data_IF_863278871568
#
_entry.id   IF_863278871568
#
_cell.length_a   1.000
_cell.length_b   1.000
_cell.length_c   1.000
_cell.angle_alpha   90.00
_cell.angle_beta   90.00
_cell.angle_gamma   90.00
#
_symmetry.space_group_name_H-M   'P 1'
#
loop_
_entity.id
_entity.type
_entity.pdbx_description
1 polymer ?
#
# COMPACT_ATOMS: atom_id res chain seq x y z
N UNK A 1 -23.55 -13.35 -28.63
CA UNK A 1 -23.59 -12.40 -27.02
C UNK A 1 -24.20 -12.35 -26.01
N UNK A 2 -24.12 -12.87 -24.84
CA UNK A 2 -24.74 -12.98 -23.66
C UNK A 2 -24.60 -11.71 -23.10
N UNK A 3 -25.55 -10.72 -22.66
CA UNK A 3 -25.18 -9.56 -21.99
C UNK A 3 -25.00 -10.32 -20.98
N UNK A 4 -24.01 -9.90 -20.23
CA UNK A 4 -23.52 -10.18 -18.45
C UNK A 4 -23.75 -9.05 -17.78
N UNK A 5 -24.17 -8.15 -17.83
CA UNK A 5 -24.08 -6.98 -17.55
C UNK A 5 -25.47 -6.18 -16.32
N UNK A 6 -26.26 -6.52 -16.39
CA UNK A 6 -27.29 -6.62 -15.64
C UNK A 6 -27.69 -7.47 -14.53
N UNK A 7 -27.37 -7.37 -13.16
CA UNK A 7 -28.25 -7.90 -12.30
C UNK A 7 -29.15 -6.77 -11.55
N UNK A 8 -30.24 -6.76 -11.88
CA UNK A 8 -31.42 -5.73 -11.08
C UNK A 8 -31.87 -6.60 -9.95
N UNK A 9 -31.89 -6.45 -8.79
CA UNK A 9 -32.66 -6.91 -8.13
C UNK A 9 -34.20 -6.23 -8.05
N UNK A 10 -34.83 -6.57 -8.71
CA UNK A 10 -35.66 -6.16 -9.17
C UNK A 10 -36.55 -4.71 -8.21
N UNK A 11 -35.99 -3.65 -8.88
CA UNK A 11 -36.34 -2.54 -8.48
C UNK A 11 -35.86 -2.10 -7.45
N UNK A 12 -34.65 -2.44 -6.34
CA UNK A 12 -33.83 -2.47 -5.23
C UNK A 12 -32.94 -1.20 -5.64
N UNK A 13 -31.74 -1.93 -6.73
CA UNK A 13 -30.80 -1.63 -7.30
C UNK A 13 -30.67 -1.67 -8.75
N UNK A 14 -29.42 -0.40 -9.24
CA UNK A 14 -29.12 -1.24 -10.41
C UNK A 14 -27.49 -1.17 -10.11
N UNK A 15 -27.10 -2.26 -10.96
CA UNK A 15 -25.86 -2.61 -10.87
C UNK A 15 -25.24 -3.06 -12.00
N UNK A 16 -23.93 -2.73 -12.45
CA UNK A 16 -22.88 -3.40 -13.02
C UNK A 16 -21.61 -4.45 -12.16
N UNK A 17 -21.50 -5.38 -12.95
CA UNK A 17 -20.63 -6.28 -11.69
C UNK A 17 -20.50 -7.47 -12.94
N UNK A 18 -18.49 -7.77 -12.84
CA UNK A 18 -18.31 -8.87 -13.19
C UNK A 18 -17.36 -9.94 -12.27
N UNK A 19 -17.82 -10.99 -12.17
CA UNK A 19 -17.33 -12.01 -11.47
C UNK A 19 -16.44 -12.45 -11.73
N UNK A 20 -15.21 -12.69 -11.51
CA UNK A 20 -13.90 -13.59 -11.71
C UNK A 20 -13.52 -14.80 -11.25
N UNK A 21 -12.87 -15.87 -11.50
CA UNK A 21 -11.74 -17.13 -11.53
C UNK A 21 -10.65 -16.60 -11.98
N UNK A 22 -9.70 -16.54 -10.92
CA UNK A 22 -8.19 -15.99 -11.34
C UNK A 22 -7.82 -17.14 -11.60
N UNK A 23 -6.80 -16.96 -12.48
CA UNK A 23 -5.66 -17.75 -13.33
C UNK A 23 -4.90 -18.99 -12.10
N UNK A 24 -3.84 -19.80 -12.12
CA UNK A 24 -2.96 -20.23 -11.53
C UNK A 24 -2.00 -19.16 -11.14
N UNK A 25 -1.76 -18.61 -12.39
CA UNK A 25 -0.28 -17.53 -11.75
C UNK A 25 -0.70 -16.28 -10.83
N UNK A 26 -2.31 -15.80 -10.74
CA UNK A 26 -2.80 -14.94 -10.67
C UNK A 26 -2.98 -15.26 -9.06
N UNK A 27 -3.61 -15.90 -9.04
CA UNK A 27 -3.85 -16.86 -7.47
C UNK A 27 -2.19 -16.67 -6.59
N UNK A 28 -1.57 -17.32 -7.29
CA UNK A 28 0.23 -17.39 -6.22
C UNK A 28 0.99 -16.35 -6.82
N UNK A 29 0.87 -15.05 -7.23
CA UNK A 29 1.69 -14.41 -7.79
C UNK A 29 1.28 -12.66 -7.71
N UNK A 30 -0.41 -12.66 -8.23
CA UNK A 30 -0.63 -11.11 -8.12
C UNK A 30 -1.69 -11.24 -6.85
N UNK A 31 -2.09 -9.75 -7.06
CA UNK A 31 -3.47 -9.40 -5.77
C UNK A 31 -4.82 -9.44 -7.73
N UNK A 32 -5.86 -10.18 -6.79
CA UNK A 32 -6.61 -10.57 -8.05
C UNK A 32 -7.99 -10.14 -7.69
N UNK A 33 -8.80 -9.72 -8.86
CA UNK A 33 -10.37 -9.47 -8.28
C UNK A 33 -10.92 -10.91 -8.50
N UNK A 34 -11.92 -10.77 -7.52
CA UNK A 34 -13.03 -12.13 -7.51
C UNK A 34 -14.01 -11.48 -7.91
N UNK A 35 -14.94 -10.36 -7.89
CA UNK A 35 -15.53 -9.35 -7.94
C UNK A 35 -15.30 -7.82 -8.12
N UNK A 36 -15.70 -6.84 -9.40
CA UNK A 36 -15.98 -5.64 -9.36
C UNK A 36 -16.96 -5.34 -10.13
N UNK A 37 -17.56 -4.34 -9.37
CA UNK A 37 -18.93 -3.34 -10.07
C UNK A 37 -18.79 -1.86 -9.81
N UNK A 38 -20.32 -1.20 -9.77
CA UNK A 38 -20.84 -0.73 -9.54
C UNK A 38 -22.34 -0.67 -9.03
N UNK A 39 -23.13 0.16 -7.85
CA UNK A 39 -24.38 -0.11 -7.98
C UNK A 39 -24.93 1.68 -7.37
N UNK A 40 -26.10 1.58 -8.52
CA UNK A 40 -26.94 2.33 -7.73
C UNK A 40 -28.04 2.16 -6.73
N UNK A 41 -28.65 2.53 -5.42
CA UNK A 41 -29.03 1.68 -4.69
C UNK A 41 -30.69 3.12 -5.15
N UNK A 42 -31.53 2.17 -5.78
CA UNK A 42 -32.82 3.44 -5.92
C UNK A 42 -33.70 3.09 -4.43
N UNK A 43 -33.53 1.74 -3.51
CA UNK A 43 -34.01 1.84 -2.25
C UNK A 43 -32.91 1.86 -1.26
N UNK A 44 -33.43 1.63 -0.28
CA UNK A 44 -32.80 1.26 1.29
C UNK A 44 -32.50 -0.47 0.75
N UNK A 45 -31.15 -0.82 1.02
CA UNK A 45 -31.11 -2.16 0.87
C UNK A 45 -29.91 -2.85 2.12
N UNK A 46 -29.97 -4.12 2.62
CA UNK A 46 -29.37 -3.93 3.51
C UNK A 46 -28.18 -5.59 3.06
N UNK A 47 -26.73 -5.40 3.35
CA UNK A 47 -25.95 -6.44 2.65
C UNK A 47 -25.51 -7.14 4.08
N UNK A 48 -25.24 -8.19 4.53
CA UNK A 48 -24.53 -8.98 5.12
C UNK A 48 -23.88 -9.95 5.09
N UNK A 49 -22.21 -10.12 5.45
CA UNK A 49 -21.50 -10.92 4.84
C UNK A 49 -20.60 -11.28 5.77
N UNK A 50 -20.12 -12.37 6.20
CA UNK A 50 -19.30 -13.10 7.08
C UNK A 50 -18.54 -14.61 6.32
N UNK A 51 -17.30 -14.48 6.32
CA UNK A 51 -16.59 -16.31 6.36
C UNK A 51 -15.93 -16.06 4.82
N UNK A 52 -16.35 -14.91 4.10
CA UNK A 52 -15.57 -14.59 2.85
C UNK A 52 -14.05 -14.50 2.75
N UNK A 53 -13.55 -15.40 2.34
CA UNK A 53 -12.41 -15.18 1.60
C UNK A 53 -11.73 -14.43 0.74
N UNK A 54 -12.17 -13.59 1.01
CA UNK A 54 -11.84 -11.61 0.37
C UNK A 54 -11.20 -10.53 1.03
N UNK A 55 -11.11 -9.86 0.23
CA UNK A 55 -11.05 -8.23 0.81
C UNK A 55 -11.67 -7.67 0.10
N UNK A 56 -12.38 -6.67 0.33
CA UNK A 56 -13.58 -5.40 0.36
C UNK A 56 -12.91 -4.13 0.27
N UNK A 57 -13.20 -3.54 -1.08
CA UNK A 57 -12.59 -2.25 -1.27
C UNK A 57 -13.78 -1.84 -1.47
N UNK A 58 -14.47 -1.00 -1.35
CA UNK A 58 -15.93 0.34 -1.70
C UNK A 58 -15.63 1.70 -1.73
N UNK A 59 -16.09 2.54 -2.37
CA UNK A 59 -15.83 4.12 -2.38
C UNK A 59 -17.61 4.36 -2.91
N UNK A 60 -18.02 4.81 -1.92
CA UNK A 60 -19.22 5.47 -2.06
C UNK A 60 -19.20 7.29 -3.07
N UNK A 61 -19.45 6.95 -4.02
CA UNK A 61 -19.42 7.74 -4.96
C UNK A 61 -20.80 9.24 -4.80
N UNK A 62 -21.79 8.64 -4.41
CA UNK A 62 -22.91 9.56 -4.72
C UNK A 62 -23.49 9.13 -3.08
N UNK A 63 -24.59 10.15 -2.05
CA UNK A 63 -25.60 9.64 -1.33
C UNK A 63 -24.80 9.22 -0.07
N UNK A 64 -25.96 8.51 0.39
CA UNK A 64 -25.26 7.76 1.71
C UNK A 64 -25.49 6.51 2.38
N UNK A 65 -25.02 6.03 3.66
CA UNK A 65 -25.89 4.74 4.25
C UNK A 65 -24.64 4.51 5.57
N UNK A 66 -24.77 3.60 5.99
CA UNK A 66 -24.05 2.82 6.95
C UNK A 66 -23.66 1.59 7.19
N UNK A 67 -22.38 1.33 8.01
CA UNK A 67 -21.45 0.53 8.06
C UNK A 67 -21.16 0.01 9.15
N UNK A 68 -21.53 -1.65 9.44
CA UNK A 68 -21.26 -1.89 11.21
C UNK A 68 -20.13 -3.40 10.81
N UNK A 69 -19.28 -3.35 11.64
CA UNK A 69 -17.64 -3.42 11.75
C UNK A 69 -17.23 -3.91 12.55
N UNK A 70 -16.77 -5.09 13.50
CA UNK A 70 -16.89 -5.33 14.85
C UNK A 70 -17.61 -5.18 15.29
N UNK A 71 -19.15 -5.24 15.21
CA UNK A 71 -20.16 -4.40 16.15
C UNK A 71 -20.34 -2.96 16.44
N UNK A 72 -19.35 -1.96 15.66
CA UNK A 72 -19.53 -0.67 15.69
C UNK A 72 -19.98 0.17 14.17
N UNK A 73 -21.36 0.84 14.42
CA UNK A 73 -22.13 1.09 13.69
C UNK A 73 -21.12 3.09 12.78
N UNK A 74 -21.09 2.76 12.07
CA UNK A 74 -20.87 3.97 11.13
C UNK A 74 -21.43 4.77 10.22
N UNK A 75 -21.90 5.92 10.09
CA UNK A 75 -22.33 6.82 9.15
C UNK A 75 -21.23 6.59 7.75
N UNK A 76 -21.95 6.34 6.61
CA UNK A 76 -21.02 6.69 5.15
C UNK A 76 -21.33 7.73 4.31
N UNK A 77 -20.68 8.45 3.89
CA UNK A 77 -21.75 9.48 2.77
C UNK A 77 -20.06 9.47 1.52
N UNK A 78 -20.30 10.31 0.53
CA UNK A 78 -19.89 10.93 -0.60
C UNK A 78 -18.13 10.83 -0.38
N UNK A 79 -17.22 10.08 -0.47
CA UNK A 79 -15.98 10.36 -0.45
C UNK A 79 -15.73 8.92 0.54
N UNK A 80 -16.00 8.14 1.41
CA UNK A 80 -15.76 7.57 2.17
C UNK A 80 -15.35 6.03 1.57
N UNK A 81 -14.37 5.44 1.87
CA UNK A 81 -13.76 4.91 1.10
C UNK A 81 -13.55 3.70 2.14
N UNK A 82 -13.94 2.50 2.23
CA UNK A 82 -14.19 1.11 3.48
C UNK A 82 -12.82 0.43 2.54
N UNK A 83 -12.36 -0.38 3.45
CA UNK A 83 -10.76 -1.93 3.25
C UNK A 83 -11.20 -2.88 4.15
N UNK A 84 -11.94 -3.76 3.90
CA UNK A 84 -12.20 -4.39 5.13
C UNK A 84 -12.08 -5.79 4.81
N UNK A 85 -11.42 -6.87 6.06
CA UNK A 85 -11.61 -8.24 5.48
C UNK A 85 -12.54 -8.67 6.06
N UNK A 86 -13.15 -9.89 4.88
CA UNK A 86 -14.60 -10.25 4.63
C UNK A 86 -14.34 -11.83 5.51
N UNK A 87 -13.69 -11.86 5.72
CA UNK A 87 -13.64 -13.12 6.62
C UNK A 87 -14.79 -12.88 8.00
N UNK A 88 -14.08 -11.96 8.73
CA UNK A 88 -14.76 -11.25 9.05
C UNK A 88 -16.24 -10.83 9.41
N UNK A 89 -16.93 -10.48 10.42
CA UNK A 89 -18.95 -10.26 10.13
C UNK A 89 -18.64 -8.64 9.70
N UNK A 90 -19.48 -8.47 8.87
CA UNK A 90 -19.64 -6.87 8.10
C UNK A 90 -21.31 -6.99 7.79
N UNK A 91 -21.57 -6.01 8.15
CA UNK A 91 -23.12 -5.37 7.46
C UNK A 91 -22.98 -3.61 6.82
N UNK A 92 -23.71 -3.88 5.63
CA UNK A 92 -23.51 -2.20 5.10
C UNK A 92 -25.09 -2.02 4.51
N UNK A 93 -25.90 -0.87 4.72
CA UNK A 93 -27.21 -0.63 4.15
C UNK A 93 -26.79 0.58 3.61
N UNK A 94 -27.47 1.26 2.68
CA UNK A 94 -27.69 2.16 2.05
C UNK A 94 -28.97 3.13 3.00
N UNK A 95 -28.80 4.18 3.01
CA UNK A 95 -29.78 5.60 3.17
C UNK A 95 -31.72 5.32 2.98
N UNK A 96 -32.08 5.13 3.32
CA UNK A 96 -33.72 5.47 2.84
C UNK A 96 -34.09 6.86 2.29
N UNK A 97 -33.45 7.62 2.82
CA UNK A 97 -33.81 9.40 1.93
C UNK A 97 -32.72 9.75 1.14
N UNK A 98 -30.84 8.85 1.21
CA UNK A 98 -29.99 9.30 0.41
C UNK A 98 -29.27 8.25 -0.11
N UNK A 99 -30.36 7.07 -1.24
CA UNK A 99 -29.60 5.89 -0.98
C UNK A 99 -28.11 6.02 -2.04
N UNK A 100 -27.00 5.62 -1.90
CA UNK A 100 -26.04 5.55 -2.24
C UNK A 100 -25.74 5.09 -3.19
N UNK A 101 -24.54 5.70 -4.61
CA UNK A 101 -24.02 4.53 -5.07
C UNK A 101 -22.80 4.25 -4.78
N UNK A 102 -22.13 3.03 -5.25
CA UNK A 102 -21.07 2.50 -4.75
C UNK A 102 -19.94 1.94 -6.20
N UNK A 103 -19.03 2.47 -5.96
CA UNK A 103 -17.97 0.87 -7.09
C UNK A 103 -17.23 0.86 -6.01
N UNK A 104 -17.00 -1.22 -5.99
CA UNK A 104 -16.04 -1.76 -5.07
C UNK A 104 -15.37 -2.71 -6.11
N UNK A 105 -14.61 -3.35 -5.14
CA UNK A 105 -13.67 -4.25 -5.96
C UNK A 105 -13.52 -5.41 -4.32
N UNK A 106 -14.09 -6.95 -4.37
CA UNK A 106 -13.59 -7.64 -4.16
C UNK A 106 -12.32 -8.51 -4.44
N UNK A 107 -11.34 -8.60 -3.83
CA UNK A 107 -9.71 -9.35 -4.09
C UNK A 107 -9.19 -9.59 -3.07
N UNK A 108 -8.44 -10.72 -4.02
CA UNK A 108 -7.60 -11.53 -2.51
C UNK A 108 -6.05 -11.35 -3.54
N UNK A 109 -5.27 -11.79 -2.62
CA UNK A 109 -3.47 -12.43 -2.72
C UNK A 109 -2.90 -12.30 -1.80
N UNK A 110 -2.00 -12.77 -1.81
CA UNK A 110 -0.94 -13.44 -1.07
C UNK A 110 -0.53 -11.89 -0.43
N UNK A 111 -0.63 -10.93 -0.50
CA UNK A 111 -0.07 -9.41 0.12
C UNK A 111 -1.39 -9.00 0.55
N UNK A 112 -2.84 -9.35 0.50
CA UNK A 112 -3.83 -8.34 0.67
C UNK A 112 -3.90 -8.41 2.39
N UNK A 113 -3.04 -9.47 2.96
CA UNK A 113 -3.41 -9.30 4.71
C UNK A 113 -2.53 -8.53 5.17
N UNK A 114 -1.42 -8.35 4.30
CA UNK A 114 -0.06 -6.95 4.97
C UNK A 114 -0.31 -5.64 4.65
N UNK A 115 -1.29 -5.45 3.47
CA UNK A 115 -1.87 -4.45 3.27
C UNK A 115 -2.68 -3.70 3.65
N UNK A 116 -3.88 -4.30 4.46
CA UNK A 116 -5.06 -4.05 4.91
C UNK A 116 -4.41 -4.06 6.31
N UNK A 117 -3.80 -4.73 7.12
CA UNK A 117 -2.94 -4.66 8.42
C UNK A 117 -1.75 -3.08 8.23
N UNK A 118 -1.18 -3.04 6.88
CA UNK A 118 -0.55 -1.78 7.28
C UNK A 118 -1.50 -0.43 7.23
N UNK A 119 -2.66 -0.71 6.44
CA UNK A 119 -3.73 0.43 5.96
C UNK A 119 -4.17 1.06 7.52
N UNK A 120 -4.88 -0.30 8.20
CA UNK A 120 -5.15 -0.38 9.66
C UNK A 120 -4.00 0.57 10.63
N UNK A 121 -3.16 0.26 10.75
CA UNK A 121 -2.23 0.26 11.36
C UNK A 121 -1.88 2.15 11.40
N UNK A 122 -2.01 2.58 9.48
CA UNK A 122 -2.08 3.84 9.41
C UNK A 122 -2.91 5.05 9.81
N UNK A 123 -3.91 4.23 10.22
CA UNK A 123 -5.59 4.86 9.99
C UNK A 123 -6.52 4.72 11.95
N UNK A 124 -5.54 4.37 12.78
CA UNK A 124 -5.95 4.32 13.84
C UNK A 124 -6.69 2.95 14.57
N UNK A 125 -6.24 1.91 13.43
CA UNK A 125 -7.30 0.65 13.40
C UNK A 125 -8.43 0.66 12.98
N UNK A 126 -8.52 1.60 12.49
CA UNK A 126 -10.08 1.69 11.51
C UNK A 126 -9.94 1.10 9.79
N UNK A 127 -11.03 0.50 9.48
CA UNK A 127 -11.08 -0.13 8.47
C UNK A 127 -12.16 0.90 7.32
N UNK A 128 -12.23 2.07 7.43
CA UNK A 128 -12.45 3.37 6.76
C UNK A 128 -11.97 4.33 6.69
N UNK A 129 -11.93 5.28 5.67
CA UNK A 129 -11.17 6.62 5.42
C UNK A 129 -12.07 7.32 4.12
N UNK A 130 -12.02 8.90 4.98
CA UNK A 130 -12.52 9.62 3.57
C UNK A 130 -11.72 10.31 2.84
N UNK A 131 -11.56 10.04 1.63
CA UNK A 131 -10.84 10.23 0.79
C UNK A 131 -10.92 11.57 0.20
N UNK A 132 -10.12 12.53 -0.13
CA UNK A 132 -10.42 14.03 -0.60
C UNK A 132 -10.09 14.01 -2.11
N UNK A 133 -9.60 13.52 -3.08
CA UNK A 133 -10.06 12.94 -4.17
C UNK A 133 -10.36 11.98 -4.72
N UNK A 134 -11.82 11.84 -4.72
CA UNK A 134 -12.46 11.11 -4.99
C UNK A 134 -12.83 10.91 -6.15
N UNK A 135 -12.70 11.95 -7.18
CA UNK A 135 -12.81 11.22 -8.42
C UNK A 135 -11.60 10.55 -9.52
N UNK A 136 -10.38 10.89 -8.47
CA UNK A 136 -9.25 10.33 -9.07
C UNK A 136 -9.27 8.40 -8.79
N UNK A 137 -9.94 8.47 -7.02
CA UNK A 137 -10.07 7.35 -6.68
C UNK A 137 -10.90 6.49 -7.36
N UNK A 138 -12.17 6.82 -8.14
CA UNK A 138 -13.54 6.82 -9.04
C UNK A 138 -12.87 6.15 -10.05
N UNK A 139 -11.98 7.20 -10.84
CA UNK A 139 -10.83 6.66 -11.95
C UNK A 139 -10.51 5.05 -12.07
N UNK A 140 -9.83 4.89 -11.16
CA UNK A 140 -9.60 3.27 -10.83
C UNK A 140 -10.26 2.67 -10.61
N UNK A 141 -11.73 3.02 -10.26
CA UNK A 141 -12.55 1.48 -9.97
C UNK A 141 -13.02 1.46 -11.81
N UNK A 142 -13.44 2.73 -12.17
CA UNK A 142 -14.07 3.03 -13.80
C UNK A 142 -12.91 1.58 -14.74
N UNK A 143 -11.66 2.35 -14.29
CA UNK A 143 -10.34 1.45 -15.16
C UNK A 143 -10.68 -0.13 -14.92
N UNK A 144 -10.71 -0.24 -13.54
CA UNK A 144 -10.57 -1.88 -13.23
C UNK A 144 -11.76 -2.55 -13.82
N UNK A 145 -13.29 -1.75 -13.83
CA UNK A 145 -14.54 -2.22 -14.88
C UNK A 145 -13.82 -2.35 -15.85
N UNK A 146 -13.41 -1.52 -17.02
CA UNK A 146 -13.19 -1.70 -18.20
C UNK A 146 -12.41 -2.91 -18.55
N UNK A 147 -11.26 -2.72 -17.91
CA UNK A 147 -10.53 -4.02 -18.24
C UNK A 147 -11.17 -5.66 -17.70
N UNK A 148 -11.80 -5.74 -16.55
CA UNK A 148 -12.92 -6.61 -16.51
C UNK A 148 -13.49 -6.85 -17.74
N UNK A 149 -14.07 -6.12 -18.04
CA UNK A 149 -15.60 -6.12 -19.61
C UNK A 149 -14.66 -6.16 -20.34
N UNK A 150 -13.52 -5.87 -20.48
CA UNK A 150 -12.91 -6.44 -22.25
C UNK A 150 -12.08 -7.77 -22.43
N UNK A 151 -11.24 -8.14 -21.15
CA UNK A 151 -10.52 -9.42 -20.66
C UNK A 151 -9.51 -9.42 -21.68
N UNK A 152 -8.19 -8.91 -21.61
CA UNK A 152 -7.54 -9.47 -22.41
C UNK A 152 -5.82 -10.56 -21.93
N UNK A 153 -5.46 -10.00 -22.24
CA UNK A 153 -3.84 -11.27 -21.95
C UNK A 153 -3.73 -10.49 -20.72
N UNK A 154 -3.27 -9.15 -20.51
CA UNK A 154 -2.61 -8.62 -19.59
C UNK A 154 -3.77 -8.46 -17.94
N UNK A 155 -5.02 -8.71 -18.81
CA UNK A 155 -5.76 -8.15 -17.27
C UNK A 155 -6.34 -8.02 -16.11
N UNK A 156 -5.29 -9.32 -15.91
CA UNK A 156 -4.97 -10.26 -14.13
C UNK A 156 -3.54 -9.17 -13.93
N UNK A 157 -2.74 -9.01 -14.73
CA UNK A 157 -1.75 -8.13 -14.21
C UNK A 157 -2.41 -6.63 -14.10
N UNK A 158 -2.73 -6.08 -14.89
CA UNK A 158 -2.99 -4.90 -15.24
C UNK A 158 -4.21 -4.40 -14.02
N UNK A 159 -4.93 -5.77 -13.42
CA UNK A 159 -5.81 -5.20 -12.70
C UNK A 159 -5.01 -5.48 -11.30
N UNK A 160 -3.88 -6.25 -10.62
CA UNK A 160 -2.75 -5.90 -9.83
C UNK A 160 -2.68 -4.80 -9.30
N UNK A 161 -1.92 -4.42 -10.58
CA UNK A 161 -1.59 -2.82 -10.23
C UNK A 161 -2.28 -1.98 -9.54
N UNK A 162 -3.34 -1.97 -10.71
CA UNK A 162 -4.64 -1.03 -10.12
C UNK A 162 -5.32 -1.33 -9.02
N UNK A 163 -5.24 -2.23 -8.36
CA UNK A 163 -5.93 -2.59 -6.86
C UNK A 163 -4.76 -2.29 -5.74
N UNK A 164 -3.13 -2.32 -6.34
CA UNK A 164 -2.09 -1.81 -5.17
C UNK A 164 -1.94 -0.76 -5.52
N UNK A 165 -2.70 0.17 -6.24
CA UNK A 165 -2.55 1.98 -6.52
C UNK A 165 -4.07 2.24 -5.72
N UNK A 166 -4.92 1.63 -5.32
CA UNK A 166 -5.97 1.99 -4.73
C UNK A 166 -5.79 1.76 -3.49
N UNK A 167 -5.45 0.82 -3.19
CA UNK A 167 -4.67 0.62 -1.69
C UNK A 167 -3.76 1.41 -1.21
N UNK A 168 -2.40 1.95 -2.10
CA UNK A 168 -1.35 2.55 -2.06
C UNK A 168 -2.67 4.60 -1.77
N UNK A 169 -3.42 5.05 -2.38
CA UNK A 169 -4.07 6.41 -2.40
C UNK A 169 -4.65 5.84 -0.66
N UNK A 170 -5.32 4.89 -0.22
CA UNK A 170 -5.89 4.51 1.08
C UNK A 170 -4.77 4.97 1.99
N UNK A 171 -3.69 4.37 1.89
CA UNK A 171 -2.93 4.33 3.09
C UNK A 171 -1.96 5.62 2.97
N UNK A 172 -1.85 6.81 1.67
CA UNK A 172 -1.30 8.22 1.49
C UNK A 172 -2.56 8.80 2.28
N UNK A 173 -3.50 8.81 1.96
CA UNK A 173 -4.64 9.63 2.80
C UNK A 173 -4.88 9.15 4.36
N UNK A 174 -4.60 7.51 4.96
CA UNK A 174 -4.50 7.49 6.23
C UNK A 174 -2.96 8.60 6.87
N UNK A 175 -2.31 8.04 6.19
CA UNK A 175 -0.55 9.48 6.87
C UNK A 175 -1.15 10.43 6.33
N UNK A 176 -1.48 11.14 5.68
CA UNK A 176 -2.43 12.78 5.36
C UNK A 176 -3.07 12.76 6.74
N UNK A 177 -4.17 11.55 6.97
CA UNK A 177 -5.18 12.52 8.23
C UNK A 177 -4.45 12.16 9.60
N UNK A 178 -3.06 11.01 9.99
CA UNK A 178 -3.10 11.27 10.91
C UNK A 178 -1.99 13.26 10.89
N UNK A 179 -2.73 13.80 10.91
CA UNK A 179 -2.07 15.29 10.82
C UNK A 179 -1.08 15.70 12.01
N UNK A 180 -0.35 15.06 11.06
CA UNK A 180 0.80 15.56 12.80
C UNK A 180 1.83 16.50 11.70
N UNK A 181 2.48 17.44 12.76
CA UNK A 181 3.62 18.37 12.66
C UNK A 181 4.85 17.31 12.83
N UNK A 182 4.22 16.26 13.17
CA UNK A 182 5.12 14.57 13.25
C UNK A 182 6.08 13.76 11.76
N UNK A 183 4.91 13.51 11.22
CA UNK A 183 4.96 13.41 9.88
C UNK A 183 5.87 14.15 8.76
N UNK A 184 6.08 15.57 9.28
CA UNK A 184 6.55 16.59 8.50
C UNK A 184 8.46 16.38 8.70
N UNK A 185 8.39 16.32 10.31
CA UNK A 185 9.36 16.63 10.82
C UNK A 185 10.05 14.97 10.92
N UNK A 186 9.34 14.09 10.59
CA UNK A 186 10.28 12.51 10.02
C UNK A 186 10.51 11.95 8.87
N UNK A 187 9.95 13.01 8.02
CA UNK A 187 10.41 13.32 6.53
C UNK A 187 11.58 14.07 6.31
N UNK A 188 11.79 15.22 7.15
CA UNK A 188 12.97 15.77 7.72
C UNK A 188 13.94 15.35 7.78
N UNK A 189 13.64 14.06 8.87
CA UNK A 189 14.92 13.22 9.34
C UNK A 189 15.33 12.11 8.12
N UNK A 190 14.39 11.94 7.78
CA UNK A 190 14.63 10.86 6.41
C UNK A 190 15.70 11.23 5.04
N UNK A 191 15.51 12.74 4.90
CA UNK A 191 16.02 13.42 4.26
C UNK A 191 17.37 13.67 4.79
N UNK A 192 17.38 13.94 5.68
CA UNK A 192 19.06 13.92 6.29
C UNK A 192 19.84 12.56 6.13
N UNK A 193 18.80 12.01 6.79
CA UNK A 193 20.04 10.35 6.48
C UNK A 193 20.13 10.39 5.19
N UNK A 194 19.16 10.56 4.39
CA UNK A 194 19.35 9.96 2.84
C UNK A 194 21.17 10.95 2.33
N UNK A 195 21.08 11.97 3.22
CA UNK A 195 22.13 13.15 2.06
C UNK A 195 23.19 12.83 3.15
N UNK A 196 23.34 12.58 4.53
CA UNK A 196 24.32 12.44 5.32
C UNK A 196 24.74 10.93 6.09
N UNK A 197 24.64 9.94 5.05
CA UNK A 197 24.36 8.33 5.71
C UNK A 197 25.61 7.81 5.77
N UNK A 198 26.24 8.42 5.23
CA UNK A 198 28.17 8.06 5.56
C UNK A 198 28.58 8.66 6.47
N UNK A 199 27.87 9.50 7.31
CA UNK A 199 28.70 9.81 8.79
C UNK A 199 28.50 9.06 9.73
N UNK A 200 29.66 8.77 10.39
CA UNK A 200 29.74 7.82 12.01
C UNK A 200 28.55 8.01 13.04
N UNK A 201 28.55 9.33 13.40
CA UNK A 201 27.60 9.25 14.18
C UNK A 201 26.48 10.27 14.07
N UNK A 202 25.74 9.92 12.95
CA UNK A 202 24.34 10.15 12.57
C UNK A 202 23.35 10.43 13.58
N UNK A 203 23.63 9.77 14.27
CA UNK A 203 21.75 9.42 15.27
C UNK A 203 21.91 10.85 16.43
N UNK A 204 23.49 10.71 16.73
CA UNK A 204 23.58 11.85 17.75
C UNK A 204 23.70 13.43 17.35
N UNK A 205 23.83 13.07 15.85
CA UNK A 205 23.55 14.66 15.44
C UNK A 205 22.21 14.91 14.68
N UNK A 206 21.75 14.04 14.21
CA UNK A 206 20.20 14.41 14.61
C UNK A 206 19.66 14.82 15.81
N UNK A 207 19.68 13.99 17.02
CA UNK A 207 19.12 14.13 18.21
C UNK A 207 19.73 15.78 18.67
N UNK A 208 20.58 16.15 18.02
CA UNK A 208 20.92 17.96 18.44
C UNK A 208 20.09 18.82 17.33
N UNK A 209 19.92 18.05 16.33
CA UNK A 209 19.39 18.95 15.18
C UNK A 209 17.85 18.90 15.11
N UNK A 210 17.04 17.66 15.45
CA UNK A 210 16.06 17.75 15.33
C UNK A 210 15.14 18.31 16.71
N UNK A 211 16.28 18.69 18.05
CA UNK A 211 15.96 18.81 19.33
C UNK A 211 15.14 17.37 19.91
N UNK A 212 15.34 16.10 19.46
CA UNK A 212 14.44 15.09 20.17
C UNK A 212 15.46 14.12 20.52
N UNK A 213 14.99 13.16 21.45
CA UNK A 213 15.50 12.30 22.08
C UNK A 213 16.18 10.68 21.31
N UNK A 214 16.90 10.26 20.91
CA UNK A 214 17.20 9.40 20.33
C UNK A 214 16.51 8.25 19.86
N UNK A 215 15.59 7.76 21.28
CA UNK A 215 15.09 6.38 21.63
C UNK A 215 13.28 6.73 21.04
N UNK A 216 13.14 8.32 21.45
CA UNK A 216 11.71 8.48 20.55
C UNK A 216 11.69 9.19 19.23
N UNK A 217 12.62 9.60 18.96
CA UNK A 217 13.17 9.72 16.97
C UNK A 217 13.18 8.57 16.51
N UNK A 218 13.49 7.27 16.82
CA UNK A 218 13.81 5.98 16.48
C UNK A 218 12.50 5.24 16.58
N UNK A 219 11.50 5.08 17.16
CA UNK A 219 10.17 4.72 18.13
C UNK A 219 9.15 5.91 17.16
N UNK A 220 9.08 7.00 16.98
CA UNK A 220 8.51 7.84 15.66
C UNK A 220 9.06 7.10 13.95
N UNK A 221 10.30 7.22 14.21
CA UNK A 221 10.79 6.97 12.19
C UNK A 221 9.74 5.60 12.38
N UNK A 222 10.05 4.82 13.11
CA UNK A 222 9.76 3.06 13.24
C UNK A 222 7.85 3.20 12.86
N UNK A 223 7.39 4.23 13.32
CA UNK A 223 5.91 4.17 13.49
C UNK A 223 5.84 4.66 12.41
N UNK A 224 6.08 5.68 11.48
CA UNK A 224 5.35 6.49 10.42
C UNK A 224 6.43 5.72 8.99
N UNK A 225 7.70 4.96 9.39
CA UNK A 225 8.03 4.49 8.15
C UNK A 225 8.19 2.69 7.92
N UNK A 226 7.81 1.96 9.32
CA UNK A 226 7.88 0.73 9.43
C UNK A 226 9.26 0.05 9.58
N UNK A 227 10.38 1.03 9.90
CA UNK A 227 11.44 0.52 9.75
C UNK A 227 12.34 1.20 11.08
N UNK A 228 13.21 0.90 11.39
CA UNK A 228 14.00 1.60 12.74
C UNK A 228 14.98 2.50 12.06
N UNK A 229 15.75 3.64 12.30
CA UNK A 229 16.31 4.54 11.77
C UNK A 229 17.84 4.07 11.67
N UNK A 230 18.18 2.85 12.87
CA UNK A 230 19.54 2.06 12.31
C UNK A 230 19.53 1.25 10.91
N UNK A 231 18.06 0.43 11.28
CA UNK A 231 18.12 -0.32 9.91
C UNK A 231 17.72 0.48 8.52
N UNK A 232 17.45 1.64 8.77
CA UNK A 232 17.17 2.61 7.91
C UNK A 232 18.74 3.40 7.10
N UNK A 233 19.48 3.54 8.06
CA UNK A 233 20.67 4.16 7.56
C UNK A 233 21.50 3.07 7.03
N UNK A 234 21.55 1.68 7.59
CA UNK A 234 22.40 0.75 7.23
C UNK A 234 22.16 0.79 5.51
N UNK A 235 20.54 0.39 5.66
CA UNK A 235 19.95 0.11 4.09
C UNK A 235 20.75 1.32 3.07
N UNK A 236 20.44 2.49 3.09
CA UNK A 236 21.38 3.77 2.73
C UNK A 236 22.21 3.59 2.59
N UNK A 237 23.29 3.29 3.31
CA UNK A 237 24.95 2.91 3.23
C UNK A 237 24.95 1.78 2.11
N UNK A 238 24.75 0.74 2.46
CA UNK A 238 24.77 -0.52 1.70
C UNK A 238 24.31 -0.17 0.10
N UNK A 239 23.25 0.57 -0.18
CA UNK A 239 23.00 1.16 -1.12
C UNK A 239 23.71 2.04 -1.89
N UNK A 240 24.43 2.88 -0.81
CA UNK A 240 25.59 3.77 -1.58
C UNK A 240 26.50 2.87 -2.21
N UNK A 241 27.03 1.80 -0.65
CA UNK A 241 28.04 0.71 -0.92
C UNK A 241 27.86 0.19 -2.36
N UNK A 242 26.87 -0.29 -3.01
CA UNK A 242 26.41 -0.87 -4.48
C UNK A 242 26.33 0.17 -5.63
N UNK A 243 26.19 1.74 -5.27
CA UNK A 243 26.61 2.53 -6.45
C UNK A 243 27.69 2.74 -6.61
N UNK A 244 28.68 2.90 -5.85
CA UNK A 244 30.08 2.88 -5.54
C UNK A 244 30.65 1.54 -6.19
N UNK A 245 30.01 0.49 -6.06
CA UNK A 245 30.65 -0.47 -7.15
C UNK A 245 30.44 -0.91 -8.77
N UNK A 246 29.37 -0.16 -8.78
CA UNK A 246 28.77 -0.40 -10.10
C UNK A 246 29.26 0.78 -11.30
N UNK A 247 30.20 2.07 -10.55
CA UNK A 247 29.97 3.02 -10.92
C UNK A 247 31.35 3.81 -10.62
N UNK A 248 32.13 2.91 -10.11
CA UNK A 248 33.21 3.39 -9.93
C UNK A 248 34.67 2.38 -9.84
N UNK A 249 35.71 2.54 -10.15
CA UNK A 249 36.49 1.64 -9.98
C UNK A 249 37.70 1.77 -8.65
N UNK A 250 37.10 2.49 -7.65
CA UNK A 250 37.37 2.50 -6.17
C UNK A 250 37.71 1.07 -5.37
N UNK A 251 39.12 0.62 -4.71
CA UNK A 251 38.89 -0.35 -4.20
C UNK A 251 38.28 -0.58 -3.10
N UNK A 252 37.52 -1.78 -2.20
CA UNK A 252 36.16 -2.30 -1.65
C UNK A 252 36.59 -1.69 -0.30
N UNK A 253 37.63 -1.37 -0.23
CA UNK A 253 38.41 -0.94 1.17
C UNK A 253 37.93 0.75 1.32
N UNK A 254 38.08 1.26 -0.17
CA UNK A 254 37.45 2.66 0.01
C UNK A 254 36.22 2.52 -0.25
N UNK A 255 35.37 1.83 -0.79
CA UNK A 255 33.90 1.62 -0.40
C UNK A 255 33.64 1.47 0.91
N UNK A 256 33.77 0.74 1.63
CA UNK A 256 33.65 0.68 3.11
C UNK A 256 33.31 1.88 3.17
N UNK A 257 34.57 2.54 3.42
CA UNK A 257 34.71 3.86 3.51
C UNK A 257 33.90 5.14 3.89
N UNK A 258 33.97 5.12 2.24
CA UNK A 258 33.20 6.24 1.72
C UNK A 258 31.47 6.48 1.90
N UNK A 259 30.97 4.61 2.11
CA UNK A 259 29.37 4.34 1.84
C UNK A 259 29.08 4.43 3.54
N UNK A 260 30.34 4.78 4.71
CA UNK A 260 30.00 4.66 5.74
C UNK A 260 29.89 3.25 6.67
N UNK A 261 30.04 2.30 6.17
CA UNK A 261 29.41 1.01 6.09
C UNK A 261 31.09 0.82 7.76
N UNK A 262 30.37 0.27 8.55
CA UNK A 262 31.38 0.48 10.46
C UNK A 262 32.75 -0.49 9.30
N UNK A 263 33.04 -1.69 8.72
CA UNK A 263 33.94 -2.26 8.45
C UNK A 263 33.80 -2.91 7.28
N UNK A 264 34.97 -3.60 6.53
CA UNK A 264 34.51 -4.71 5.76
C UNK A 264 33.71 -6.08 6.30
N UNK A 265 34.18 -6.70 7.00
CA UNK A 265 32.88 -8.18 7.72
C UNK A 265 31.78 -7.51 7.55
N UNK A 266 31.24 -6.21 8.26
CA UNK A 266 29.49 -6.16 7.86
C UNK A 266 29.32 -5.71 6.53
N UNK A 267 30.22 -5.21 5.54
CA UNK A 267 29.82 -4.95 4.46
C UNK A 267 29.53 -6.70 3.16
N UNK A 268 30.45 -7.62 3.84
CA UNK A 268 30.60 -9.09 3.50
C UNK A 268 29.42 -9.52 3.64
N UNK A 269 28.98 -9.16 5.27
CA UNK A 269 27.62 -9.98 6.03
C UNK A 269 26.44 -9.83 5.32
N UNK A 270 26.60 -8.36 4.31
CA UNK A 270 25.40 -7.50 4.25
C UNK A 270 25.41 -8.04 2.19
N UNK A 271 26.27 -7.97 1.62
CA UNK A 271 26.26 -8.48 0.39
C UNK A 271 25.52 -10.01 0.59
N UNK A 272 26.56 -10.73 1.28
CA UNK A 272 25.72 -12.43 1.75
C UNK A 272 24.39 -12.32 1.95
N UNK A 273 23.83 -11.76 2.65
CA UNK A 273 22.05 -11.73 3.21
C UNK A 273 21.36 -11.15 2.10
N UNK A 274 22.08 -9.99 1.47
CA UNK A 274 21.08 -9.60 0.61
C UNK A 274 21.74 -9.60 -0.84
N UNK A 275 22.77 -10.05 -1.55
CA UNK A 275 23.03 -10.36 -3.24
C UNK A 275 23.16 -11.81 -3.50
N UNK A 276 23.28 -12.98 -2.20
CA UNK A 276 23.77 -13.90 -2.34
C UNK A 276 25.14 -13.79 -3.21
N UNK A 277 26.33 -13.02 -3.12
CA UNK A 277 27.44 -12.90 -3.72
C UNK A 277 28.78 -12.23 -2.76
N UNK A 278 29.83 -12.19 -3.45
CA UNK A 278 30.69 -10.77 -2.35
C UNK A 278 30.82 -9.92 -3.41
N UNK A 279 31.31 -8.63 -2.78
CA UNK A 279 30.88 -7.26 -3.07
C UNK A 279 32.09 -7.07 -4.73
N UNK A 280 33.34 -7.98 -4.33
CA UNK A 280 34.20 -8.12 -6.11
C UNK A 280 33.09 -8.71 -6.50
N UNK A 281 32.31 -10.06 -6.47
CA UNK A 281 31.59 -10.60 -7.66
C UNK A 281 30.48 -9.75 -7.66
N UNK A 282 29.77 -8.92 -7.13
CA UNK A 282 28.94 -7.83 -7.55
C UNK A 282 29.03 -6.80 -8.27
N UNK A 283 30.48 -6.34 -8.39
CA UNK A 283 31.11 -5.54 -9.06
C UNK A 283 31.30 -6.33 -9.90
N UNK A 284 31.97 -7.59 -10.40
CA UNK A 284 32.19 -8.37 -11.66
C UNK A 284 30.92 -8.04 -12.66
N UNK A 285 29.72 -8.57 -11.59
CA UNK A 285 28.61 -8.98 -12.47
C UNK A 285 27.65 -7.37 -12.52
N UNK A 286 27.94 -6.40 -12.52
CA UNK A 286 26.71 -5.32 -12.29
C UNK A 286 27.90 -4.39 -13.02
N UNK A 287 28.91 -3.90 -12.88
CA UNK A 287 29.63 -2.96 -12.95
C UNK A 287 29.35 -2.50 -14.56
N UNK A 288 29.25 -1.21 -15.24
CA UNK A 288 29.16 -1.00 -16.27
C UNK A 288 30.73 -0.86 -16.89
N UNK A 289 31.59 -0.93 -16.59
CA UNK A 289 32.92 -0.34 -17.24
C UNK A 289 33.56 -1.34 -15.98
N UNK A 290 34.01 -2.37 -16.79
CA UNK A 290 35.22 -3.50 -16.65
C UNK A 290 35.71 -3.48 -17.97
N UNK A 291 37.15 -2.78 -17.94
CA UNK A 291 38.06 -3.34 -19.09
C UNK A 291 39.10 -4.78 -18.32
#
# INVERSE_FOLDING_TARGET
>A
MTDHTMFATEGITKSERFLRTPGEFARDHLVFVQEVGKLQSIQSHRCIREKLDSYLIFLVINGSGMIQIHGEERPLVMGDCVFIDCRQHYEHQSSESDPWELMWVHCNGRNMKSFHEFFKGKNDDREYITVENVEGLKGHFEELLMIQKNQEVLSEFQSSILIEQIVEILIEEAVRQEKDKLYVVYNQIREYINENCQKHALVEEMAKVFHMDADEMDQGFQRIFGIDIYDYILNRRFTKAKELLRFSIKPVSEVVEISGIRNDDLLRKLFKEHEKMTAEEYRRKWAQWVK
#
